data_IF_087001305617
#
_entry.id   IF_087001305617
#
_cell.length_a   1.000
_cell.length_b   1.000
_cell.length_c   1.000
_cell.angle_alpha   90.00
_cell.angle_beta   90.00
_cell.angle_gamma   90.00
#
_symmetry.space_group_name_H-M   'P 1'
#
loop_
_entity.id
_entity.type
_entity.pdbx_description
1 polymer ?
#
# COMPACT_ATOMS: atom_id res chain seq x y z
N UNK A 1 0.57 -31.95 -32.32
CA UNK A 1 0.57 -30.34 -31.29
C UNK A 1 1.40 -30.47 -30.08
N UNK A 2 2.25 -29.36 -30.03
CA UNK A 2 3.47 -29.28 -28.98
C UNK A 2 3.01 -28.69 -28.27
N UNK A 3 2.84 -28.94 -27.34
CA UNK A 3 2.38 -27.62 -26.08
C UNK A 3 3.46 -26.68 -25.67
N UNK A 4 3.16 -25.84 -26.17
CA UNK A 4 4.21 -24.66 -25.56
C UNK A 4 4.81 -24.92 -23.87
N UNK A 5 5.94 -25.45 -23.93
CA UNK A 5 6.72 -25.57 -22.13
C UNK A 5 6.31 -23.76 -22.05
N UNK A 6 5.71 -23.59 -20.73
CA UNK A 6 5.77 -22.57 -19.96
C UNK A 6 7.04 -22.62 -19.53
N UNK A 7 8.15 -21.74 -19.91
CA UNK A 7 9.59 -21.25 -19.34
C UNK A 7 9.17 -20.74 -18.23
N UNK A 8 9.18 -21.00 -17.08
CA UNK A 8 8.99 -20.45 -15.72
C UNK A 8 10.29 -19.75 -15.59
N UNK A 9 10.33 -18.32 -15.67
CA UNK A 9 11.88 -17.47 -15.01
C UNK A 9 11.86 -17.60 -14.05
N UNK A 10 12.85 -17.72 -13.00
CA UNK A 10 12.99 -17.83 -11.80
C UNK A 10 13.09 -16.64 -11.24
N UNK A 11 12.04 -16.18 -10.13
CA UNK A 11 11.62 -15.06 -9.45
C UNK A 11 13.29 -14.48 -9.10
N UNK A 12 13.44 -13.33 -9.62
CA UNK A 12 14.51 -12.05 -9.40
C UNK A 12 14.90 -12.17 -7.91
N UNK A 13 16.33 -12.31 -7.70
CA UNK A 13 16.49 -12.13 -6.08
C UNK A 13 15.59 -10.73 -5.33
N UNK A 14 15.56 -11.12 -3.61
CA UNK A 14 15.29 -9.78 -2.90
C UNK A 14 15.97 -8.56 -3.25
N UNK A 15 17.35 -8.73 -3.25
CA UNK A 15 18.02 -7.42 -3.14
C UNK A 15 17.51 -6.49 -4.52
N UNK A 16 17.73 -7.64 -5.86
CA UNK A 16 16.82 -6.36 -7.06
C UNK A 16 15.70 -6.18 -7.23
N UNK A 17 14.81 -6.81 -6.22
CA UNK A 17 13.63 -6.63 -6.41
C UNK A 17 13.60 -4.94 -5.50
N UNK A 18 14.05 -5.07 -4.59
CA UNK A 18 14.65 -3.83 -3.53
C UNK A 18 15.15 -2.73 -3.97
N UNK A 19 16.05 -3.48 -4.87
CA UNK A 19 16.59 -1.92 -6.05
C UNK A 19 15.42 -1.58 -6.66
N UNK A 20 14.95 -2.49 -7.44
CA UNK A 20 13.44 -1.49 -8.82
C UNK A 20 12.95 -0.94 -7.80
N UNK A 21 12.68 -1.26 -6.41
CA UNK A 21 11.45 -0.58 -5.61
C UNK A 21 12.13 0.88 -5.57
N UNK A 22 13.27 0.76 -5.08
CA UNK A 22 13.84 2.08 -4.67
C UNK A 22 14.22 3.00 -6.07
N UNK A 23 14.46 2.41 -7.19
CA UNK A 23 14.68 3.32 -7.96
C UNK A 23 13.87 4.00 -8.66
N UNK A 24 12.19 2.97 -8.59
CA UNK A 24 10.95 3.70 -9.40
C UNK A 24 10.65 4.54 -8.45
N UNK A 25 10.56 6.05 -9.25
CA UNK A 25 9.81 7.29 -8.99
C UNK A 25 8.45 7.11 -9.35
N UNK A 26 7.43 7.42 -8.80
CA UNK A 26 5.75 7.61 -8.77
C UNK A 26 5.64 8.31 -9.01
N UNK A 27 5.33 9.26 -9.98
CA UNK A 27 4.42 10.44 -10.75
C UNK A 27 3.47 10.73 -9.41
N UNK A 28 3.04 9.80 -9.17
CA UNK A 28 1.42 10.22 -8.15
C UNK A 28 1.24 12.00 -6.80
N UNK A 29 2.38 12.60 -6.85
CA UNK A 29 2.07 13.49 -6.26
C UNK A 29 1.48 14.63 -6.43
N UNK A 30 1.31 14.88 -8.04
CA UNK A 30 0.12 16.15 -8.60
C UNK A 30 -0.70 16.17 -9.56
N UNK A 31 -0.79 14.32 -9.93
CA UNK A 31 -1.67 14.09 -10.98
C UNK A 31 -1.97 12.02 -10.43
N UNK A 32 -3.14 12.16 -11.15
CA UNK A 32 -3.32 10.29 -11.34
C UNK A 32 -2.70 9.93 -12.11
N UNK A 33 -2.09 8.92 -11.35
CA UNK A 33 -1.01 7.78 -11.86
C UNK A 33 -2.16 6.56 -12.74
N UNK A 34 -2.07 6.57 -13.73
CA UNK A 34 -3.27 5.81 -14.68
C UNK A 34 -2.82 4.28 -14.33
N UNK A 35 -3.63 3.32 -14.20
CA UNK A 35 -3.08 1.95 -14.07
C UNK A 35 -2.94 1.37 -15.54
N UNK A 36 -4.01 1.80 -16.31
CA UNK A 36 -3.75 1.54 -17.94
C UNK A 36 -2.30 1.83 -19.02
N UNK A 37 -2.10 3.18 -18.32
CA UNK A 37 -1.26 3.52 -18.91
C UNK A 37 0.24 3.26 -18.56
N UNK A 38 0.53 3.06 -17.38
CA UNK A 38 1.67 2.73 -16.39
C UNK A 38 1.87 0.88 -16.13
N UNK A 39 0.93 0.22 -16.56
CA UNK A 39 1.20 -1.01 -16.34
C UNK A 39 2.34 -1.37 -17.19
N UNK A 40 2.78 -1.13 -18.27
CA UNK A 40 4.06 -1.99 -18.90
C UNK A 40 4.95 -1.02 -18.27
N UNK A 41 5.29 -0.29 -17.66
CA UNK A 41 6.15 0.66 -16.75
C UNK A 41 6.71 0.24 -15.20
N UNK A 42 5.94 -1.11 -14.72
CA UNK A 42 6.36 -1.38 -13.43
C UNK A 42 7.20 -1.76 -13.03
N UNK A 43 7.65 -1.56 -12.01
CA UNK A 43 9.23 -2.30 -12.13
C UNK A 43 9.42 -3.57 -11.50
N UNK A 44 8.00 -3.70 -11.08
CA UNK A 44 7.94 -5.18 -10.30
C UNK A 44 6.82 -5.74 -10.90
N UNK A 45 6.64 -6.95 -11.11
CA UNK A 45 5.54 -7.82 -11.61
C UNK A 45 4.44 -7.86 -10.18
N UNK A 46 2.92 -8.34 -10.83
CA UNK A 46 2.13 -8.85 -9.19
C UNK A 46 3.15 -9.55 -8.44
N UNK A 47 3.66 -10.55 -8.99
CA UNK A 47 4.37 -11.90 -7.83
C UNK A 47 5.51 -11.32 -7.08
N UNK A 48 5.96 -10.34 -8.11
CA UNK A 48 7.07 -9.68 -6.90
C UNK A 48 6.93 -8.71 -5.84
N UNK A 49 5.74 -7.82 -6.36
CA UNK A 49 4.95 -6.89 -5.34
C UNK A 49 4.68 -7.84 -4.06
N UNK A 50 4.35 -9.12 -4.69
CA UNK A 50 3.82 -9.60 -3.34
C UNK A 50 4.79 -10.48 -2.39
N UNK A 51 5.72 -10.99 -3.28
CA UNK A 51 6.87 -11.46 -2.91
C UNK A 51 7.61 -10.73 -1.83
N UNK A 52 7.85 -9.29 -1.87
CA UNK A 52 8.01 -8.46 -1.28
C UNK A 52 7.40 -8.24 0.00
N UNK A 53 5.69 -7.99 -0.19
CA UNK A 53 5.23 -7.99 0.58
C UNK A 53 4.64 -8.94 1.88
N UNK A 54 5.43 -10.33 1.57
CA UNK A 54 5.20 -11.11 2.72
C UNK A 54 6.77 -11.29 3.20
N UNK A 55 8.03 -10.72 2.43
CA UNK A 55 8.72 -10.73 3.25
C UNK A 55 9.36 -9.40 3.97
N UNK A 56 8.24 -8.56 4.10
CA UNK A 56 8.17 -7.14 5.07
C UNK A 56 8.54 -6.92 6.50
N UNK A 57 8.89 -8.21 7.11
CA UNK A 57 9.16 -8.29 8.52
C UNK A 57 11.12 -8.36 8.69
N UNK A 58 11.55 -8.66 7.48
CA UNK A 58 13.00 -8.67 6.92
C UNK A 58 13.22 -7.69 6.10
N UNK A 59 12.85 -6.86 5.62
CA UNK A 59 13.30 -5.73 4.78
C UNK A 59 13.96 -4.45 5.77
N UNK A 60 14.10 -3.70 5.38
CA UNK A 60 14.75 -2.22 5.66
C UNK A 60 13.87 -1.25 4.75
N UNK A 61 12.77 -1.01 4.80
CA UNK A 61 12.33 0.17 4.16
C UNK A 61 12.01 1.11 4.68
N UNK A 62 12.17 2.55 4.13
CA UNK A 62 11.43 4.30 4.79
C UNK A 62 10.19 3.99 4.66
N UNK A 63 9.62 5.28 4.79
CA UNK A 63 8.11 5.05 4.97
C UNK A 63 7.76 5.17 3.25
N UNK A 64 8.51 6.33 2.52
CA UNK A 64 8.00 6.21 1.75
C UNK A 64 8.40 5.39 0.63
N UNK A 65 9.31 4.26 0.71
CA UNK A 65 9.33 2.93 0.08
C UNK A 65 8.46 1.92 0.45
N UNK A 66 7.96 2.02 1.90
CA UNK A 66 6.62 1.26 2.11
C UNK A 66 5.49 1.88 1.34
N UNK A 67 5.15 3.19 1.18
CA UNK A 67 4.11 3.67 0.60
C UNK A 67 4.21 3.32 -1.25
N UNK A 68 5.05 3.60 -1.53
CA UNK A 68 5.56 2.98 -2.97
C UNK A 68 4.98 1.47 -3.60
N UNK A 69 5.55 0.86 -2.36
CA UNK A 69 5.58 -1.08 -2.57
C UNK A 69 3.39 -1.01 -2.69
N UNK A 70 2.75 -0.48 -1.45
CA UNK A 70 1.70 0.10 -1.71
C UNK A 70 1.12 0.24 -2.81
N UNK A 71 1.72 1.30 -3.40
CA UNK A 71 0.79 2.22 -4.82
C UNK A 71 1.47 0.65 -5.63
N UNK A 72 2.50 -0.17 -5.81
CA UNK A 72 2.45 -0.69 -7.09
C UNK A 72 1.72 -1.92 -7.06
N UNK A 73 1.35 -2.33 -4.99
CA UNK A 73 0.40 -3.28 -5.47
C UNK A 73 -0.92 -2.87 -6.00
N UNK A 74 -1.25 -1.82 -5.80
CA UNK A 74 -2.78 -1.29 -6.40
C UNK A 74 -3.04 -1.03 -8.02
N UNK A 75 -1.80 -0.83 -8.46
CA UNK A 75 -1.56 -0.58 -9.75
C UNK A 75 -1.56 -2.53 -10.20
N UNK A 76 -0.72 -3.09 -10.08
CA UNK A 76 -0.69 -4.09 -10.33
C UNK A 76 -2.09 -4.84 -10.52
N UNK A 77 -3.05 -4.27 -9.80
CA UNK A 77 -4.81 -4.36 -9.72
C UNK A 77 -5.62 -3.90 -10.59
N UNK A 78 -5.10 -3.10 -11.33
CA UNK A 78 -5.58 -2.18 -12.39
C UNK A 78 -6.14 -0.83 -11.75
N UNK A 79 -5.94 -0.75 -10.52
CA UNK A 79 -5.88 0.94 -9.71
C UNK A 79 -5.09 2.25 -9.84
N UNK A 80 -6.04 3.01 -10.57
CA UNK A 80 -5.51 4.49 -10.59
C UNK A 80 -4.86 4.65 -9.06
N UNK A 81 -3.60 5.45 -8.84
CA UNK A 81 -3.56 6.20 -7.88
C UNK A 81 -2.93 7.75 -7.39
N UNK A 82 -2.88 8.20 -6.44
CA UNK A 82 -2.08 9.57 -6.13
C UNK A 82 -1.73 9.27 -4.40
N UNK A 83 -0.68 10.14 -4.76
CA UNK A 83 -0.26 9.95 -3.28
C UNK A 83 -0.16 11.14 -2.57
N UNK A 84 -0.02 11.53 -1.39
CA UNK A 84 0.01 12.85 -0.65
C UNK A 84 -0.72 13.62 -0.74
N UNK A 85 -2.11 13.09 -1.41
CA UNK A 85 -3.06 14.00 -1.58
C UNK A 85 -4.01 14.73 -0.30
N UNK A 86 -4.09 15.89 -0.30
CA UNK A 86 -4.83 16.57 0.92
C UNK A 86 -6.32 16.49 0.83
N UNK A 87 -7.35 15.77 1.60
CA UNK A 87 -8.21 15.28 2.01
C UNK A 87 -8.84 15.63 2.98
N UNK A 88 -9.94 16.62 3.37
CA UNK A 88 -10.56 17.07 4.19
C UNK A 88 -9.70 17.65 5.63
N UNK A 89 -9.68 17.51 6.81
CA UNK A 89 -9.18 17.99 8.42
C UNK A 89 -8.92 16.37 9.15
N UNK A 90 -7.70 17.37 9.27
CA UNK A 90 -7.77 16.19 11.01
C UNK A 90 -8.29 16.36 11.85
N UNK A 91 -8.80 15.87 12.88
CA UNK A 91 -9.02 16.24 14.32
C UNK A 91 -9.06 17.29 15.57
N UNK A 92 -7.91 17.88 14.47
CA UNK A 92 -7.32 19.61 15.21
C UNK A 92 -7.77 20.67 14.17
N UNK A 93 -8.28 20.33 12.66
CA UNK A 93 -8.68 21.30 12.02
C UNK A 93 -7.85 21.49 11.35
N UNK A 94 -6.39 20.62 11.52
CA UNK A 94 -5.70 21.24 10.51
C UNK A 94 -5.95 20.03 8.54
N UNK A 95 -4.89 20.48 7.57
CA UNK A 95 -5.50 19.96 6.43
C UNK A 95 -4.48 18.83 7.20
N UNK A 96 -5.62 17.52 6.61
CA UNK A 96 -4.92 16.21 6.22
C UNK A 96 -4.29 15.72 4.66
N UNK A 97 -3.77 15.47 4.70
CA UNK A 97 -2.94 14.40 3.68
C UNK A 97 -2.90 12.97 3.75
N UNK A 98 -3.44 12.00 2.98
CA UNK A 98 -3.50 11.22 2.72
C UNK A 98 -2.31 10.15 1.80
N UNK A 99 -1.70 9.16 2.88
CA UNK A 99 -0.24 8.36 2.22
C UNK A 99 -0.57 8.00 0.56
N UNK A 100 -1.69 7.29 0.34
CA UNK A 100 -2.14 6.60 -0.94
C UNK A 100 -4.07 7.00 -1.16
N UNK A 101 -4.15 7.49 -2.07
CA UNK A 101 -5.32 7.43 -2.59
C UNK A 101 -5.46 6.67 -3.73
N UNK A 102 -6.32 4.79 -4.01
CA UNK A 102 -6.84 4.37 -5.00
C UNK A 102 -8.00 4.89 -5.42
N UNK A 103 -7.84 4.77 -7.16
CA UNK A 103 -9.33 4.62 -7.33
C UNK A 103 -9.67 3.83 -8.46
N UNK A 104 -10.79 2.95 -8.52
CA UNK A 104 -11.15 2.32 -9.86
C UNK A 104 -11.47 2.52 -10.65
N UNK A 105 -11.14 2.70 -11.83
CA UNK A 105 -11.53 3.55 -13.24
C UNK A 105 -12.77 3.13 -13.78
N UNK A 106 -13.19 1.99 -13.45
CA UNK A 106 -14.90 1.51 -14.10
C UNK A 106 -15.65 1.89 -13.28
N UNK A 107 -15.61 1.67 -11.83
CA UNK A 107 -16.74 2.41 -11.02
C UNK A 107 -16.47 3.60 -10.61
N UNK A 108 -15.12 4.32 -10.92
CA UNK A 108 -15.16 5.74 -9.61
C UNK A 108 -15.02 5.35 -8.30
N UNK A 109 -14.85 4.43 -7.47
CA UNK A 109 -14.44 3.98 -6.42
C UNK A 109 -13.03 4.50 -5.78
N UNK A 110 -13.13 5.10 -4.67
CA UNK A 110 -12.07 5.57 -4.29
C UNK A 110 -11.95 4.85 -2.45
N UNK A 111 -10.59 4.89 -2.06
CA UNK A 111 -9.98 4.58 -1.04
C UNK A 111 -9.44 5.06 -0.85
N UNK A 112 -9.08 5.84 0.29
CA UNK A 112 -7.95 6.36 1.14
C UNK A 112 -7.15 5.14 2.13
N UNK A 113 -5.48 5.18 1.52
CA UNK A 113 -4.92 4.12 2.50
C UNK A 113 -3.84 5.28 3.29
N UNK A 114 -4.26 4.96 4.85
CA UNK A 114 -2.60 5.01 5.87
C UNK A 114 -1.74 4.43 6.13
N UNK A 115 -0.49 4.60 5.48
CA UNK A 115 0.75 3.87 5.79
C UNK A 115 1.63 3.64 7.16
N UNK A 116 1.61 2.31 7.76
CA UNK A 116 2.09 2.92 9.15
C UNK A 116 3.65 1.56 8.54
N UNK A 117 4.81 1.61 8.63
CA UNK A 117 5.69 1.29 8.92
C UNK A 117 6.48 0.91 9.95
N UNK A 118 6.83 -0.04 10.81
CA UNK A 118 8.03 -0.08 11.95
C UNK A 118 8.58 -0.98 12.17
N UNK A 119 9.61 -1.52 11.71
CA UNK A 119 10.53 -2.43 11.91
C UNK A 119 10.77 -2.62 12.98
N UNK A 120 11.66 -1.86 14.26
CA UNK A 120 11.64 -2.12 15.34
C UNK A 120 10.48 -1.75 16.07
N UNK A 121 10.73 -2.11 17.27
CA UNK A 121 10.02 -1.77 18.49
C UNK A 121 10.05 -0.25 18.66
N UNK A 122 9.13 0.63 18.97
CA UNK A 122 8.84 2.13 18.56
C UNK A 122 8.03 2.86 19.37
N UNK A 123 8.05 3.75 18.76
CA UNK A 123 6.86 4.99 19.51
C UNK A 123 5.81 4.85 18.33
N UNK A 124 5.86 4.21 17.14
CA UNK A 124 4.36 3.95 16.09
C UNK A 124 3.67 3.14 16.82
N UNK A 125 2.85 2.95 17.83
CA UNK A 125 1.88 2.07 18.56
C UNK A 125 1.06 3.05 19.07
N UNK A 126 2.04 4.30 19.40
CA UNK A 126 1.15 5.25 20.48
C UNK A 126 0.66 6.17 19.68
N UNK A 127 1.29 5.97 18.24
CA UNK A 127 0.03 6.98 17.24
C UNK A 127 -0.71 6.61 16.31
N UNK A 128 -1.23 5.19 16.94
CA UNK A 128 -2.14 4.35 16.04
C UNK A 128 -3.71 5.23 16.70
N UNK A 129 -3.76 5.11 17.90
CA UNK A 129 -5.66 5.70 18.22
C UNK A 129 -5.68 7.36 17.27
N UNK A 130 -4.84 7.89 16.62
CA UNK A 130 -4.96 9.56 16.42
C UNK A 130 -4.90 8.89 15.02
N UNK A 131 -4.50 8.04 14.21
CA UNK A 131 -4.74 7.38 12.85
C UNK A 131 -5.84 7.09 12.79
N UNK A 132 -6.84 6.57 13.49
CA UNK A 132 -7.81 5.46 13.67
C UNK A 132 -9.08 7.01 13.76
N UNK A 133 -8.35 7.67 14.54
CA UNK A 133 -9.50 8.96 14.49
C UNK A 133 -9.60 9.94 13.72
N UNK A 134 -8.23 10.30 13.16
CA UNK A 134 -8.13 11.17 11.72
C UNK A 134 -8.63 10.16 10.92
N UNK A 135 -8.89 8.72 10.19
CA UNK A 135 -9.42 8.09 8.98
C UNK A 135 -10.90 8.04 9.53
N UNK A 136 -11.54 8.21 10.76
CA UNK A 136 -12.95 7.95 11.12
C UNK A 136 -13.63 9.54 10.58
N UNK A 137 -12.86 10.53 10.20
CA UNK A 137 -13.25 11.97 9.75
C UNK A 137 -12.95 12.28 8.06
N UNK A 138 -12.69 11.18 7.11
CA UNK A 138 -12.65 11.20 6.14
C UNK A 138 -13.81 11.16 4.95
N UNK A 139 -14.19 11.89 4.54
CA UNK A 139 -15.22 12.22 3.22
C UNK A 139 -15.15 11.18 2.50
N UNK A 140 -14.61 9.83 2.67
CA UNK A 140 -14.22 8.64 1.80
C UNK A 140 -13.90 7.28 2.88
N UNK A 141 -14.30 5.82 2.33
CA UNK A 141 -13.80 4.56 2.73
C UNK A 141 -11.98 5.13 3.38
N UNK A 142 -11.50 4.68 4.36
CA UNK A 142 -9.80 4.77 4.65
C UNK A 142 -9.98 2.98 5.25
N UNK A 143 -8.93 2.95 4.75
CA UNK A 143 -8.21 1.66 5.66
C UNK A 143 -6.54 2.12 6.05
N UNK A 144 -6.35 1.63 7.10
CA UNK A 144 -4.75 1.62 7.50
C UNK A 144 -3.91 0.37 6.77
N UNK A 145 -2.67 0.43 5.97
CA UNK A 145 -1.97 -0.21 5.82
C UNK A 145 -0.71 -0.64 6.71
N UNK A 146 -0.20 -1.71 7.87
CA UNK A 146 0.87 -1.91 8.53
C UNK A 146 1.74 -3.23 7.80
N UNK A 147 2.68 -3.04 8.21
CA UNK A 147 3.91 -3.55 7.84
C UNK A 147 5.28 -3.52 8.66
N UNK A 148 5.97 -4.61 8.76
CA UNK A 148 7.37 -4.69 10.00
C UNK A 148 6.92 -5.41 10.88
N UNK A 149 7.94 -5.72 11.73
CA UNK A 149 7.52 -6.72 12.69
C UNK A 149 8.06 -6.17 14.32
N UNK A 150 7.74 -4.69 13.99
CA UNK A 150 8.39 -3.85 15.34
C UNK A 150 6.75 -3.44 16.15
N UNK A 151 5.66 -3.48 15.64
CA UNK A 151 3.94 -3.67 16.53
C UNK A 151 4.12 -4.20 17.19
N UNK A 152 3.92 -3.73 18.33
CA UNK A 152 3.17 -4.68 19.46
C UNK A 152 2.04 -5.18 18.82
N UNK A 153 1.88 -6.78 19.10
CA UNK A 153 0.89 -7.40 19.05
C UNK A 153 -0.68 -7.22 19.67
N UNK A 154 -0.33 -6.72 20.72
CA UNK A 154 -1.87 -5.77 21.50
C UNK A 154 -2.15 -5.12 20.61
N UNK A 155 -0.79 -3.54 19.98
CA UNK A 155 -1.69 -2.43 19.43
C UNK A 155 -1.79 -3.53 18.34
N UNK A 156 -1.51 -4.06 17.25
CA UNK A 156 -2.30 -4.79 15.86
C UNK A 156 -3.63 -5.38 16.29
N UNK A 157 -3.90 -6.11 17.24
CA UNK A 157 -5.39 -6.39 17.84
C UNK A 157 -5.92 -5.35 18.02
N UNK A 158 -5.58 -4.17 18.66
CA UNK A 158 -6.77 -2.88 18.95
C UNK A 158 -6.63 -2.23 17.40
N UNK A 159 -6.28 -2.40 16.69
CA UNK A 159 -5.95 -1.77 15.83
C UNK A 159 -7.35 -2.20 14.61
N UNK A 160 -6.89 -3.40 14.57
CA UNK A 160 -7.57 -4.08 13.79
C UNK A 160 -9.38 -4.38 14.58
N UNK A 161 -9.69 -3.84 15.39
CA UNK A 161 -10.62 -3.72 16.41
C UNK A 161 -11.40 -2.23 16.25
N UNK A 162 -10.71 -1.72 15.88
CA UNK A 162 -11.29 -0.34 15.75
C UNK A 162 -11.29 0.70 14.38
N UNK A 163 -10.98 0.10 13.40
CA UNK A 163 -10.89 0.58 12.33
C UNK A 163 -10.51 -0.82 10.64
N UNK A 164 -10.99 -0.62 9.91
CA UNK A 164 -10.40 -1.11 8.69
C UNK A 164 -8.74 -1.06 8.62
N UNK A 165 -7.98 -2.06 8.71
CA UNK A 165 -6.94 -2.72 8.76
C UNK A 165 -6.19 -3.64 8.29
N UNK A 166 -5.44 -3.58 7.80
CA UNK A 166 -4.58 -5.19 6.63
C UNK A 166 -3.11 -4.74 7.00
N UNK A 167 -2.42 -6.09 6.90
CA UNK A 167 -1.25 -6.04 6.52
C UNK A 167 -1.19 -5.96 4.94
N UNK A 168 0.05 -5.68 4.66
CA UNK A 168 0.26 -5.45 4.07
C UNK A 168 0.82 -6.51 2.80
N UNK A 169 1.27 -8.00 3.42
CA UNK A 169 1.20 -8.88 2.89
C UNK A 169 -0.31 -9.71 2.57
N UNK A 170 -1.52 -9.10 2.70
CA UNK A 170 -2.63 -9.11 2.60
C UNK A 170 -3.26 -7.87 1.73
N UNK A 171 -2.83 -7.28 1.12
CA UNK A 171 -3.42 -6.05 0.97
C UNK A 171 -3.86 -6.40 -0.39
N UNK A 172 -3.58 -7.41 -1.33
CA UNK A 172 -3.58 -7.63 -2.12
C UNK A 172 -5.55 -7.92 -2.62
N UNK A 173 -5.42 -9.15 -1.74
CA UNK A 173 -6.46 -9.57 -1.45
C UNK A 173 -7.28 -8.98 -0.81
N UNK A 174 -7.37 -7.68 0.30
CA UNK A 174 -8.14 -7.10 0.78
C UNK A 174 -8.61 -5.82 -0.30
N UNK A 175 -7.65 -5.66 -1.41
CA UNK A 175 -8.25 -4.23 -2.16
C UNK A 175 -8.99 -5.21 -3.32
N UNK A 176 -8.64 -6.09 -4.12
CA UNK A 176 -9.41 -7.14 -4.55
C UNK A 176 -10.87 -7.38 -4.11
N UNK A 177 -11.38 -7.60 -3.07
CA UNK A 177 -12.46 -8.10 -2.24
C UNK A 177 -13.19 -6.33 -1.91
N UNK A 178 -12.71 -4.95 -1.36
CA UNK A 178 -13.08 -4.12 -1.77
C UNK A 178 -13.29 -3.58 -2.66
N UNK A 179 -12.74 -3.78 -4.29
CA UNK A 179 -13.38 -2.84 -4.98
C UNK A 179 -14.08 -3.76 -6.28
N UNK A 180 -13.80 -5.44 -5.63
CA UNK A 180 -14.96 -5.96 -6.62
C UNK A 180 -14.20 -6.33 -8.08
N UNK A 181 -12.60 -7.00 -7.89
CA UNK A 181 -11.86 -7.16 -8.85
C UNK A 181 -11.87 -8.50 -9.76
#
# INVERSE_FOLDING_TARGET
VSTPSLVLTPPRPLAELLAALRAWEPLGLERWVLAAEDAARLPLSPAESRLLARQIETLELTSGEFERLIALIGLSLGLDYRRRLTVGKTIYGRDREVDVLFRDGRSGNRLAVEAKYQRVAGTADEKLPYAVLNLATLPLPGVIVYGGGGFHIGALHWLCANTKATDIARLQEWLTVFFAL
#
